data_IF_616673656928
#
_entry.id   IF_616673656928
#
_cell.length_a   1.000
_cell.length_b   1.000
_cell.length_c   1.000
_cell.angle_alpha   90.00
_cell.angle_beta   90.00
_cell.angle_gamma   90.00
#
_symmetry.space_group_name_H-M   'P 1'
#
loop_
_entity.id
_entity.type
_entity.pdbx_description
1 polymer ?
#
# COMPACT_ATOMS: atom_id res chain seq x y z
N UNK A 1 -21.22 -55.01 61.39
CA UNK A 1 -21.81 -54.74 60.87
C UNK A 1 -21.80 -53.31 60.28
N UNK A 2 -20.94 -52.17 61.11
CA UNK A 2 -21.12 -50.82 61.24
C UNK A 2 -20.08 -50.13 60.65
N UNK A 3 -18.54 -50.53 61.09
CA UNK A 3 -17.19 -49.81 60.56
C UNK A 3 -17.70 -49.91 58.49
N UNK A 4 -18.10 -51.21 58.36
CA UNK A 4 -18.16 -51.47 56.22
C UNK A 4 -18.98 -50.13 55.89
N UNK A 5 -19.45 -50.13 56.67
CA UNK A 5 -20.80 -48.58 56.17
C UNK A 5 -20.09 -47.37 56.22
N UNK A 6 -19.52 -47.18 57.25
CA UNK A 6 -18.72 -45.67 57.42
C UNK A 6 -17.53 -45.63 56.49
N UNK A 7 -16.95 -46.76 56.16
CA UNK A 7 -15.46 -46.77 55.02
C UNK A 7 -16.26 -46.75 53.54
N UNK A 8 -17.37 -47.35 53.18
CA UNK A 8 -17.73 -47.04 51.96
C UNK A 8 -18.72 -45.40 51.63
N UNK A 9 -19.11 -44.61 52.68
CA UNK A 9 -19.51 -43.48 52.98
C UNK A 9 -18.37 -42.56 52.59
N UNK A 10 -17.68 -42.72 53.76
CA UNK A 10 -15.59 -42.15 53.27
C UNK A 10 -15.36 -41.93 52.05
N UNK A 11 -15.23 -43.19 51.45
CA UNK A 11 -14.54 -43.44 49.82
C UNK A 11 -15.39 -43.06 49.28
N UNK A 12 -17.00 -43.15 49.37
CA UNK A 12 -17.71 -42.54 47.95
C UNK A 12 -17.94 -41.05 48.14
N UNK A 13 -17.76 -40.75 49.37
CA UNK A 13 -17.43 -38.78 49.15
C UNK A 13 -16.32 -38.49 48.85
N UNK A 14 -15.01 -38.79 48.72
CA UNK A 14 -13.84 -38.95 48.29
C UNK A 14 -13.83 -38.97 47.19
N UNK A 15 -14.28 -40.04 46.04
CA UNK A 15 -14.76 -40.66 44.90
C UNK A 15 -15.52 -39.05 44.23
N UNK A 16 -16.24 -38.97 45.25
CA UNK A 16 -17.11 -37.61 44.18
C UNK A 16 -16.51 -36.12 44.60
N UNK A 17 -15.43 -35.54 45.25
CA UNK A 17 -14.85 -34.83 45.50
C UNK A 17 -13.73 -34.83 44.37
N UNK A 18 -13.17 -35.67 44.13
CA UNK A 18 -11.78 -36.32 43.21
C UNK A 18 -12.37 -35.70 41.77
N UNK A 19 -13.42 -36.86 41.33
CA UNK A 19 -14.31 -36.08 40.33
C UNK A 19 -14.31 -34.38 40.07
N UNK A 20 -15.11 -34.03 40.69
CA UNK A 20 -15.32 -32.40 41.16
C UNK A 20 -14.40 -31.84 40.69
N UNK A 21 -12.68 -32.10 41.41
CA UNK A 21 -11.75 -31.21 40.99
C UNK A 21 -11.02 -31.76 39.81
N UNK A 22 -10.97 -32.80 39.13
CA UNK A 22 -10.62 -33.25 37.97
C UNK A 22 -11.49 -32.46 36.80
N UNK A 23 -12.88 -32.36 37.00
CA UNK A 23 -13.75 -32.00 35.79
C UNK A 23 -13.61 -30.81 36.23
N UNK A 24 -13.41 -29.92 37.33
CA UNK A 24 -12.87 -28.33 36.69
C UNK A 24 -11.49 -28.24 36.52
N UNK A 25 -10.45 -29.23 36.42
CA UNK A 25 -9.40 -29.13 36.16
C UNK A 25 -9.18 -29.19 34.68
N UNK A 26 -9.74 -30.05 34.44
CA UNK A 26 -10.37 -30.09 32.75
C UNK A 26 -10.99 -29.16 31.75
N UNK A 27 -11.99 -28.71 32.47
CA UNK A 27 -12.58 -27.66 31.85
C UNK A 27 -12.03 -26.15 31.89
N UNK A 28 -11.12 -26.01 33.04
CA UNK A 28 -10.04 -24.97 32.95
C UNK A 28 -8.78 -25.02 31.55
N UNK A 29 -8.39 -26.44 31.47
CA UNK A 29 -7.46 -26.84 30.75
C UNK A 29 -8.00 -27.24 29.40
N UNK A 30 -9.84 -27.50 28.95
CA UNK A 30 -10.00 -27.01 27.69
C UNK A 30 -10.31 -25.23 27.52
N UNK A 31 -10.36 -24.65 28.23
CA UNK A 31 -10.68 -23.49 28.11
C UNK A 31 -9.50 -22.66 27.79
N UNK A 32 -8.44 -23.04 28.10
CA UNK A 32 -6.92 -22.38 28.01
C UNK A 32 -6.76 -22.64 26.49
N UNK A 33 -6.63 -24.15 26.27
CA UNK A 33 -6.76 -24.92 24.61
C UNK A 33 -7.48 -23.93 23.77
N UNK A 34 -8.74 -23.29 23.92
CA UNK A 34 -9.55 -22.77 23.31
C UNK A 34 -9.23 -21.49 22.93
N UNK A 35 -8.21 -20.92 24.48
CA UNK A 35 -7.64 -19.32 24.21
C UNK A 35 -6.69 -19.32 23.20
N UNK A 36 -5.84 -20.85 23.21
CA UNK A 36 -4.54 -20.33 22.60
C UNK A 36 -5.24 -20.79 21.28
N UNK A 37 -5.87 -21.65 20.54
CA UNK A 37 -6.24 -21.85 19.57
C UNK A 37 -6.56 -20.55 18.73
N UNK A 38 -8.03 -20.04 19.88
CA UNK A 38 -8.38 -18.16 19.34
C UNK A 38 -7.21 -17.44 19.02
N UNK A 39 -6.18 -17.58 19.68
CA UNK A 39 -4.71 -16.48 19.39
C UNK A 39 -4.15 -17.24 18.25
N UNK A 40 -3.95 -17.93 18.14
CA UNK A 40 -2.77 -18.82 16.82
C UNK A 40 -4.17 -18.44 15.50
N UNK A 41 -5.34 -18.59 15.96
CA UNK A 41 -5.95 -18.16 14.92
C UNK A 41 -6.32 -16.50 14.45
N UNK A 42 -6.35 -16.01 15.30
CA UNK A 42 -6.13 -14.06 15.35
C UNK A 42 -4.81 -13.71 14.31
N UNK A 43 -3.84 -14.39 14.95
CA UNK A 43 -2.50 -14.36 14.53
C UNK A 43 -2.54 -14.72 12.91
N UNK A 44 -2.44 -15.95 12.60
CA UNK A 44 -2.81 -16.61 11.37
C UNK A 44 -3.34 -15.25 10.27
N UNK A 45 -4.69 -15.11 10.87
CA UNK A 45 -5.31 -13.92 10.12
C UNK A 45 -4.81 -12.62 10.14
N UNK A 46 -4.17 -12.23 11.05
CA UNK A 46 -3.14 -11.01 10.81
C UNK A 46 -2.15 -11.33 9.61
N UNK A 47 -1.33 -12.41 9.59
CA UNK A 47 -0.17 -12.69 8.76
C UNK A 47 -0.74 -12.59 7.11
N UNK A 48 -1.85 -13.50 6.73
CA UNK A 48 -2.38 -13.45 5.68
C UNK A 48 -2.78 -12.05 5.46
N UNK A 49 -3.86 -11.44 6.49
CA UNK A 49 -4.31 -9.96 6.00
C UNK A 49 -3.37 -9.39 5.55
N UNK A 50 -1.30 -9.16 6.13
CA UNK A 50 -0.31 -8.29 5.99
C UNK A 50 0.11 -9.19 4.71
N UNK A 51 -0.08 -9.96 4.41
CA UNK A 51 0.72 -10.82 3.04
C UNK A 51 -0.25 -10.02 1.56
N UNK A 52 -1.54 -10.40 1.75
CA UNK A 52 -2.88 -9.95 1.05
C UNK A 52 -2.54 -8.37 0.41
N UNK A 53 -2.00 -7.65 1.65
CA UNK A 53 -2.07 -6.18 1.37
C UNK A 53 -1.07 -6.01 0.67
N UNK A 54 0.17 -6.53 0.44
CA UNK A 54 1.68 -6.09 0.11
C UNK A 54 1.27 -6.98 -1.52
N UNK A 55 0.81 -8.24 -1.56
CA UNK A 55 0.71 -8.65 -2.66
C UNK A 55 -0.26 -8.15 -4.13
N UNK A 56 -1.36 -6.67 -3.66
CA UNK A 56 -1.96 -6.16 -4.20
C UNK A 56 -0.93 -5.53 -4.38
N UNK A 57 0.06 -4.48 -3.85
CA UNK A 57 0.52 -3.12 -4.36
C UNK A 57 2.07 -3.90 -5.75
N UNK A 58 2.14 -5.02 -5.50
CA UNK A 58 3.47 -5.47 -6.33
C UNK A 58 3.01 -6.46 -7.29
N UNK A 59 1.45 -6.22 -7.65
CA UNK A 59 0.45 -6.87 -8.56
C UNK A 59 1.47 -6.99 -9.99
N UNK A 60 1.44 -8.20 -10.61
CA UNK A 60 2.40 -8.28 -12.17
C UNK A 60 1.28 -7.07 -13.01
N UNK A 61 -0.40 -7.16 -12.57
CA UNK A 61 -1.16 -6.34 -13.15
C UNK A 61 -1.25 -4.71 -13.08
N UNK A 62 -0.61 -4.55 -12.37
CA UNK A 62 0.10 -2.99 -11.76
C UNK A 62 0.76 -2.25 -13.12
N UNK A 63 1.91 -2.91 -13.44
CA UNK A 63 2.98 -2.41 -14.31
C UNK A 63 2.66 -1.94 -15.93
N UNK A 64 1.48 -3.10 -16.51
CA UNK A 64 0.84 -2.39 -17.28
C UNK A 64 -0.50 -1.02 -17.16
N UNK A 65 -1.13 -1.03 -15.72
CA UNK A 65 -1.93 -0.33 -15.49
C UNK A 65 -0.81 1.71 -15.22
N UNK A 66 0.14 1.25 -14.80
CA UNK A 66 1.37 2.29 -14.47
C UNK A 66 1.68 2.75 -15.52
N UNK A 67 2.12 2.05 -16.60
CA UNK A 67 2.58 2.16 -18.22
C UNK A 67 1.80 3.03 -19.07
N UNK A 68 0.73 2.73 -18.71
CA UNK A 68 -0.62 3.02 -19.65
C UNK A 68 -0.87 4.66 -19.55
N UNK A 69 -0.01 5.60 -18.32
CA UNK A 69 0.19 6.99 -18.12
C UNK A 69 1.28 7.26 -18.24
N UNK A 70 2.40 6.31 -18.55
CA UNK A 70 3.86 7.07 -19.19
C UNK A 70 3.36 7.14 -20.64
N UNK A 71 2.85 6.04 -21.13
CA UNK A 71 2.26 6.15 -22.71
C UNK A 71 1.70 7.60 -22.96
N UNK A 72 0.56 7.75 -22.46
CA UNK A 72 -0.44 9.13 -22.31
C UNK A 72 0.63 10.29 -22.28
N UNK A 73 1.86 10.41 -21.46
CA UNK A 73 2.11 11.53 -21.39
C UNK A 73 3.47 11.38 -22.34
N UNK A 74 3.84 10.87 -23.04
CA UNK A 74 4.77 10.68 -24.22
C UNK A 74 4.19 10.92 -25.00
N UNK A 75 2.42 10.32 -25.45
CA UNK A 75 1.57 10.61 -26.78
C UNK A 75 1.63 11.93 -27.31
N UNK A 76 1.49 12.69 -25.85
CA UNK A 76 1.32 14.21 -25.64
C UNK A 76 2.31 14.60 -25.57
N UNK A 77 3.57 14.14 -25.71
CA UNK A 77 4.72 15.30 -25.34
C UNK A 77 5.02 16.28 -24.43
N UNK A 78 4.63 15.13 -22.58
CA UNK A 78 4.45 16.65 -21.66
C UNK A 78 6.16 16.19 -21.64
N UNK A 79 6.26 16.90 -21.08
CA UNK A 79 7.58 17.40 -20.68
C UNK A 79 8.24 17.67 -19.14
N UNK A 80 7.14 17.79 -18.63
CA UNK A 80 6.95 17.43 -16.63
C UNK A 80 5.24 17.57 -16.58
N UNK A 81 5.31 16.64 -15.29
CA UNK A 81 3.75 16.91 -14.99
C UNK A 81 4.13 17.13 -13.63
N UNK A 82 3.33 17.64 -12.77
CA UNK A 82 2.57 17.44 -11.58
C UNK A 82 1.38 18.01 -11.34
N UNK A 83 0.58 16.59 -10.38
CA UNK A 83 -0.56 16.42 -10.07
C UNK A 83 -0.62 15.71 -8.36
N UNK A 84 -0.52 17.06 -7.79
CA UNK A 84 -1.10 16.78 -6.33
C UNK A 84 -2.14 18.07 -5.48
N UNK A 85 -2.97 17.79 -4.91
CA UNK A 85 -4.22 18.51 -4.19
C UNK A 85 -3.55 20.21 -4.06
N UNK A 86 -2.41 20.75 -3.92
CA UNK A 86 -1.34 21.95 -3.52
C UNK A 86 -0.59 22.11 -4.52
N UNK A 87 -0.69 21.35 -5.93
CA UNK A 87 0.26 21.65 -6.86
C UNK A 87 0.32 20.90 -8.00
N UNK A 88 -0.29 21.90 -8.75
CA UNK A 88 -0.40 21.34 -10.10
C UNK A 88 0.08 21.96 -11.27
N UNK A 89 0.89 21.45 -12.18
CA UNK A 89 1.53 22.02 -13.01
C UNK A 89 1.81 21.39 -14.09
N UNK A 90 2.37 21.52 -15.62
CA UNK A 90 2.39 20.96 -16.72
C UNK A 90 3.31 21.78 -17.62
N UNK A 91 4.21 21.07 -17.85
CA UNK A 91 5.24 21.93 -19.25
C UNK A 91 4.98 21.12 -20.46
N UNK A 92 4.67 21.68 -21.55
CA UNK A 92 4.59 20.89 -22.49
C UNK A 92 5.13 21.88 -23.69
N UNK A 93 5.24 21.29 -25.00
CA UNK A 93 5.34 22.49 -26.33
C UNK A 93 4.22 23.28 -26.56
N UNK A 94 3.39 23.09 -25.58
CA UNK A 94 1.87 24.41 -25.86
C UNK A 94 2.01 25.28 -24.68
N UNK A 95 3.00 25.06 -23.79
CA UNK A 95 3.46 26.42 -22.84
C UNK A 95 3.55 25.49 -21.07
N UNK A 96 4.11 26.54 -20.83
CA UNK A 96 3.63 26.31 -19.15
C UNK A 96 3.36 26.76 -18.32
N UNK A 97 2.43 25.57 -17.68
CA UNK A 97 1.25 26.01 -16.93
C UNK A 97 1.60 25.24 -15.57
N UNK A 98 0.46 25.97 -14.73
CA UNK A 98 0.38 25.81 -13.50
C UNK A 98 -1.15 26.38 -13.01
N UNK A 99 -1.27 25.99 -11.54
CA UNK A 99 -2.58 26.31 -10.74
C UNK A 99 -2.10 27.59 -9.83
N UNK A 100 -1.01 28.04 -9.48
CA UNK A 100 -0.57 29.74 -9.50
C UNK A 100 0.65 30.14 -9.75
N UNK A 101 0.34 31.77 -9.84
CA UNK A 101 1.59 32.00 -10.50
C UNK A 101 3.32 32.22 -9.57
N UNK A 102 3.07 31.34 -8.60
CA UNK A 102 3.95 31.28 -7.99
C UNK A 102 4.12 30.07 -7.62
N UNK A 103 4.85 29.01 -8.79
CA UNK A 103 4.91 27.68 -8.60
C UNK A 103 5.04 27.27 -7.07
N UNK A 104 4.24 26.96 -6.30
CA UNK A 104 4.10 25.86 -4.89
C UNK A 104 4.96 24.40 -5.37
N UNK A 105 4.60 24.13 -6.83
CA UNK A 105 5.61 22.66 -7.06
C UNK A 105 7.06 22.62 -7.11
N UNK A 106 7.77 23.77 -6.89
CA UNK A 106 9.46 24.17 -7.11
C UNK A 106 9.59 23.99 -7.99
N UNK A 107 8.77 24.20 -9.47
CA UNK A 107 9.54 24.22 -11.02
C UNK A 107 8.66 25.10 -11.85
N UNK A 108 9.54 25.59 -12.97
CA UNK A 108 8.89 26.68 -13.21
C UNK A 108 9.33 28.63 -12.97
N UNK A 109 10.37 29.05 -13.52
CA UNK A 109 9.96 30.26 -13.50
C UNK A 109 8.78 30.87 -14.07
N UNK A 110 8.28 32.18 -14.80
CA UNK A 110 7.23 32.02 -15.41
C UNK A 110 6.09 31.26 -16.26
N UNK A 111 5.42 30.65 -15.34
CA UNK A 111 4.22 29.88 -15.40
C UNK A 111 3.28 30.67 -15.80
N UNK A 112 2.04 30.57 -16.71
CA UNK A 112 0.73 30.86 -16.65
C UNK A 112 -0.43 30.30 -16.24
N UNK A 113 -1.35 30.47 -16.08
CA UNK A 113 -2.66 29.74 -15.48
C UNK A 113 -2.68 28.54 -16.80
N UNK A 114 -3.34 27.35 -15.92
CA UNK A 114 -4.40 26.92 -16.88
C UNK A 114 -5.28 27.70 -18.06
N UNK A 115 -5.14 27.71 -19.44
CA UNK A 115 -6.08 27.73 -20.36
C UNK A 115 -6.94 26.78 -21.11
N UNK A 116 -7.40 26.97 -21.99
CA UNK A 116 -8.37 25.75 -22.31
C UNK A 116 -7.82 24.63 -22.87
N UNK A 117 -6.24 24.88 -23.74
CA UNK A 117 -5.38 23.93 -23.93
C UNK A 117 -4.53 22.94 -22.89
N UNK A 118 -4.13 24.00 -21.68
CA UNK A 118 -3.24 23.34 -20.41
C UNK A 118 -4.35 22.41 -19.64
N UNK A 119 -5.66 23.12 -20.07
CA UNK A 119 -6.34 21.92 -19.02
C UNK A 119 -6.82 20.53 -19.76
N UNK A 120 -6.74 20.48 -21.25
CA UNK A 120 -6.80 19.58 -21.72
C UNK A 120 -6.15 18.67 -21.65
N UNK A 121 -4.61 18.72 -21.72
CA UNK A 121 -3.52 18.02 -21.90
C UNK A 121 -3.71 17.65 -20.39
N UNK A 122 -3.59 18.45 -19.29
CA UNK A 122 -3.61 18.19 -17.92
C UNK A 122 -4.61 17.08 -17.59
N UNK A 123 -5.96 17.38 -18.35
CA UNK A 123 -7.20 16.38 -17.96
C UNK A 123 -6.95 14.86 -18.95
N UNK A 124 -5.91 15.25 -19.65
CA UNK A 124 -5.62 13.22 -20.39
C UNK A 124 -4.73 12.36 -19.61
N UNK A 125 -3.78 13.17 -18.84
CA UNK A 125 -3.20 12.40 -17.66
C UNK A 125 -3.80 12.07 -16.11
N UNK A 126 -4.86 12.69 -15.94
CA UNK A 126 -5.28 12.31 -15.30
C UNK A 126 -6.75 11.28 -15.18
N UNK A 127 -7.42 11.31 -16.20
CA UNK A 127 -8.14 10.26 -17.27
C UNK A 127 -7.76 9.22 -17.74
N UNK A 128 -6.51 8.95 -18.14
CA UNK A 128 -5.51 7.86 -17.64
C UNK A 128 -5.37 7.50 -16.75
N UNK A 129 -5.18 7.94 -15.43
CA UNK A 129 -4.65 7.59 -14.17
C UNK A 129 -6.45 6.47 -14.09
N UNK A 130 -7.42 7.55 -13.90
CA UNK A 130 -8.82 7.00 -13.78
C UNK A 130 -9.22 6.19 -14.43
N UNK A 131 -9.00 5.49 -15.83
CA UNK A 131 -9.26 4.82 -16.78
C UNK A 131 -8.29 3.56 -16.16
N UNK A 132 -7.10 3.46 -15.89
CA UNK A 132 -6.54 2.44 -15.15
C UNK A 132 -7.04 1.76 -13.80
N UNK A 133 -7.71 3.21 -13.42
CA UNK A 133 -8.55 2.23 -12.13
C UNK A 133 -7.48 2.77 -10.99
N UNK A 134 -6.84 4.11 -11.17
CA UNK A 134 -5.77 4.56 -10.15
C UNK A 134 -6.34 5.69 -9.45
N UNK A 135 -6.29 5.80 -7.86
CA UNK A 135 -6.85 7.00 -7.68
C UNK A 135 -5.10 7.49 -7.07
N UNK A 136 -4.35 8.34 -7.55
CA UNK A 136 -3.18 8.31 -7.26
C UNK A 136 -3.71 9.91 -5.88
N UNK A 137 -2.91 9.67 -5.15
CA UNK A 137 -2.38 11.21 -3.95
C UNK A 137 -1.25 11.93 -5.31
N UNK A 138 -0.57 11.70 -5.35
CA UNK A 138 0.39 12.41 -6.57
C UNK A 138 0.52 12.19 -7.49
N UNK A 139 1.38 12.39 -8.71
CA UNK A 139 1.95 12.32 -9.88
C UNK A 139 2.98 13.16 -10.33
N UNK A 140 4.51 12.37 -10.10
CA UNK A 140 5.08 13.91 -10.65
C UNK A 140 5.73 12.87 -12.20
N UNK A 141 6.23 13.13 -13.12
CA UNK A 141 6.47 12.98 -14.16
C UNK A 141 7.52 14.03 -15.03
N UNK A 142 8.77 13.10 -15.19
CA UNK A 142 9.67 14.12 -16.04
C UNK A 142 10.56 13.47 -17.35
N UNK A 143 10.08 14.48 -18.27
CA UNK A 143 10.81 13.71 -19.82
C UNK A 143 12.00 14.64 -20.24
N UNK A 144 12.93 13.57 -20.81
CA UNK A 144 14.04 13.99 -21.52
C UNK A 144 13.65 13.55 -23.13
N UNK A 145 13.83 14.78 -23.89
CA UNK A 145 13.78 14.63 -25.06
C UNK A 145 12.52 13.96 -25.89
N UNK A 146 11.88 13.93 -25.24
CA UNK A 146 10.45 13.80 -25.98
C UNK A 146 9.44 12.43 -24.86
N UNK A 147 10.70 11.52 -24.13
CA UNK A 147 10.26 10.80 -23.59
C UNK A 147 10.64 10.89 -22.20
N UNK A 148 9.12 10.00 -21.27
CA UNK A 148 9.59 9.84 -19.80
C UNK A 148 11.02 8.91 -19.28
N UNK A 149 11.62 9.88 -18.70
CA UNK A 149 12.73 9.72 -17.88
C UNK A 149 12.58 9.18 -17.09
N UNK A 150 11.52 9.92 -15.84
CA UNK A 150 11.47 9.47 -14.22
C UNK A 150 9.59 9.88 -14.29
N UNK A 151 9.14 8.66 -13.56
CA UNK A 151 8.15 8.63 -12.93
C UNK A 151 7.63 8.60 -11.59
N UNK A 152 7.00 9.25 -10.82
CA UNK A 152 6.64 8.61 -9.63
C UNK A 152 4.81 8.71 -9.63
N UNK A 153 4.33 7.66 -8.98
CA UNK A 153 2.91 7.90 -8.41
C UNK A 153 2.59 7.30 -7.35
N UNK A 154 1.99 8.22 -6.58
CA UNK A 154 2.07 7.49 -5.27
C UNK A 154 0.27 7.53 -5.11
N UNK A 155 0.12 6.19 -4.24
CA UNK A 155 -1.23 5.40 -4.65
C UNK A 155 -1.47 5.54 -3.00
N UNK A 156 -2.55 5.93 -2.06
CA UNK A 156 -2.94 5.71 -1.03
C UNK A 156 -3.29 4.14 -0.66
N UNK A 157 -1.92 3.95 0.43
CA UNK A 157 -2.47 2.13 1.10
C UNK A 157 -2.76 2.49 2.41
N UNK A 158 -4.04 1.47 2.76
CA UNK A 158 -4.93 1.47 3.99
C UNK A 158 -3.51 1.57 5.10
N UNK A 159 -1.74 1.43 5.21
CA UNK A 159 -1.59 1.67 6.37
C UNK A 159 -0.04 2.12 5.88
N UNK A 160 -0.05 2.89 4.79
CA UNK A 160 1.20 3.08 4.44
C UNK A 160 1.16 4.35 2.42
N UNK A 161 2.12 4.83 2.65
CA UNK A 161 1.82 5.44 0.89
C UNK A 161 2.46 4.10 -0.11
N UNK A 162 2.56 4.30 -1.04
CA UNK A 162 2.57 2.98 -1.95
C UNK A 162 3.12 4.02 -3.02
N UNK A 163 4.63 3.90 -3.24
CA UNK A 163 5.03 4.44 -4.56
C UNK A 163 5.52 3.21 -5.04
N UNK A 164 5.21 3.87 -6.68
CA UNK A 164 5.48 3.22 -7.79
C UNK A 164 6.57 4.47 -8.57
N UNK A 165 7.70 3.90 -8.65
CA UNK A 165 9.07 4.94 -9.32
C UNK A 165 8.92 3.65 -10.45
N UNK A 166 8.68 4.66 -11.96
CA UNK A 166 9.42 4.69 -13.71
C UNK A 166 10.61 4.77 -13.52
N UNK A 167 11.74 4.17 -13.94
CA UNK A 167 12.96 4.85 -14.03
C UNK A 167 13.90 3.78 -14.94
N UNK A 168 13.85 4.17 -16.03
CA UNK A 168 14.09 3.14 -17.37
C UNK A 168 15.80 3.52 -17.46
N UNK A 169 16.26 5.04 -17.04
CA UNK A 169 17.56 4.83 -17.74
C UNK A 169 18.36 4.06 -16.81
N UNK A 170 18.51 3.97 -15.57
CA UNK A 170 18.89 3.44 -14.13
C UNK A 170 18.10 2.38 -13.47
N UNK A 171 18.78 1.98 -12.65
CA UNK A 171 17.86 1.09 -11.35
C UNK A 171 17.78 2.29 -10.69
N UNK A 172 16.43 2.05 -9.89
CA UNK A 172 15.92 2.67 -9.17
C UNK A 172 17.09 2.90 -7.53
N UNK A 173 17.47 3.65 -6.93
CA UNK A 173 17.63 3.64 -6.05
C UNK A 173 17.22 4.95 -4.33
N UNK A 174 16.83 4.19 -3.90
CA UNK A 174 16.15 6.04 -3.14
C UNK A 174 17.76 6.55 -2.41
N UNK A 175 17.50 7.76 -1.80
CA UNK A 175 18.93 7.99 -1.04
C UNK A 175 19.21 7.12 0.54
N UNK A 176 19.81 6.77 0.68
CA UNK A 176 20.64 6.05 1.61
C UNK A 176 19.97 6.05 3.07
N UNK A 177 19.82 7.61 3.04
CA UNK A 177 18.94 7.80 4.54
C UNK A 177 17.98 7.48 4.62
N UNK A 178 16.67 7.35 3.52
CA UNK A 178 15.80 6.25 3.59
C UNK A 178 15.89 4.86 4.06
N UNK A 179 15.24 4.13 5.27
CA UNK A 179 15.14 2.80 5.08
C UNK A 179 13.80 1.95 4.07
N UNK A 180 14.11 2.72 2.66
CA UNK A 180 13.32 2.08 1.94
C UNK A 180 13.49 0.58 1.32
N UNK A 181 12.52 -0.22 1.28
CA UNK A 181 12.31 -1.57 0.47
C UNK A 181 12.00 -1.23 -1.01
N UNK A 182 13.01 -1.79 -1.90
CA UNK A 182 12.82 -1.26 -3.22
C UNK A 182 12.11 -2.87 -3.37
N UNK A 183 11.15 -2.82 -4.10
CA UNK A 183 11.18 -4.31 -5.44
C UNK A 183 10.71 -4.05 -6.80
N UNK A 184 11.86 -4.59 -7.16
CA UNK A 184 11.26 -4.20 -9.09
C UNK A 184 10.22 -4.97 -9.74
N UNK A 185 9.51 -4.42 -10.55
CA UNK A 185 8.14 -5.18 -10.46
C UNK A 185 8.19 -5.55 -12.35
N UNK A 186 9.20 -5.31 -13.01
CA UNK A 186 9.43 -5.28 -14.41
C UNK A 186 9.08 -3.96 -15.20
N UNK A 187 9.25 -3.94 -15.97
CA UNK A 187 9.22 -2.87 -17.25
C UNK A 187 9.70 -1.42 -16.81
N UNK A 188 10.45 -1.81 -16.43
CA UNK A 188 11.41 -0.50 -15.62
C UNK A 188 10.70 0.23 -14.25
N UNK A 189 9.77 -0.52 -13.80
CA UNK A 189 8.79 -0.35 -12.55
C UNK A 189 9.39 -0.58 -11.48
N UNK A 190 9.59 0.32 -10.00
CA UNK A 190 9.85 -0.41 -8.84
C UNK A 190 8.79 0.00 -7.86
N UNK A 191 8.56 -1.08 -7.30
CA UNK A 191 7.70 -0.62 -6.29
C UNK A 191 8.50 0.02 -4.35
N UNK A 192 8.32 1.24 -3.97
CA UNK A 192 9.22 1.58 -2.91
C UNK A 192 8.43 1.75 -1.94
N UNK A 193 8.37 1.04 -0.70
CA UNK A 193 7.96 0.66 0.76
C UNK A 193 8.59 1.76 1.63
N UNK A 194 8.20 2.48 2.28
CA UNK A 194 9.38 3.18 3.42
C UNK A 194 8.63 2.63 4.71
N UNK A 195 9.56 1.87 5.65
CA UNK A 195 9.28 1.15 6.51
C UNK A 195 9.07 2.25 7.64
N UNK A 196 7.78 1.93 8.42
CA UNK A 196 7.69 2.89 9.26
C UNK A 196 7.72 2.23 10.91
#
# INVERSE_FOLDING_TARGET
MSAIRSIKVVVMGCIKSLGCILFYAIKQLAGALIKVVLCATALLICVVFFIYMTADSTNPQMVPLLTALVTTTNENRISYFQDQDWCESLLSEAGNYANSAVSTCGVGDETKPFDVQGTELFTKVRYAAKKAKLAPISISIRSEQGRVSFAQIDLPCFYCYAFYIYSPQEVYNPDKAEKALVTHMGGDWYYVTTSI
#
